data_IF_252807213126
#
_entry.id   IF_252807213126
#
_cell.length_a   1.000
_cell.length_b   1.000
_cell.length_c   1.000
_cell.angle_alpha   90.00
_cell.angle_beta   90.00
_cell.angle_gamma   90.00
#
_symmetry.space_group_name_H-M   'P 1'
#
loop_
_entity.id
_entity.type
_entity.pdbx_description
1 polymer ?
#
# COMPACT_ATOMS: atom_id res chain seq x y z
N UNK A 1 4.44 -0.57 -21.78
CA UNK A 1 4.11 -1.38 -21.30
C UNK A 1 2.51 -1.39 -20.60
N UNK A 2 2.01 -2.57 -21.74
CA UNK A 2 0.03 -2.49 -21.20
C UNK A 2 0.42 -2.52 -19.61
N UNK A 3 -1.06 -1.77 -19.35
CA UNK A 3 -1.90 -1.64 -17.93
C UNK A 3 -1.35 -3.04 -16.88
N UNK A 4 -1.90 -3.78 -18.16
CA UNK A 4 -2.36 -5.85 -17.74
C UNK A 4 -0.46 -6.14 -17.11
N UNK A 5 0.24 -5.90 -18.16
CA UNK A 5 1.61 -6.88 -17.82
C UNK A 5 2.11 -5.73 -16.44
N UNK A 6 1.92 -4.33 -16.46
CA UNK A 6 2.53 -3.70 -15.55
C UNK A 6 1.85 -3.86 -13.95
N UNK A 7 0.47 -4.43 -13.92
CA UNK A 7 0.35 -4.55 -12.62
C UNK A 7 0.30 -6.46 -12.53
N UNK A 8 0.23 -7.02 -13.49
CA UNK A 8 0.90 -8.33 -13.21
C UNK A 8 2.50 -8.69 -12.49
N UNK A 9 3.05 -7.54 -13.54
CA UNK A 9 4.78 -7.54 -12.95
C UNK A 9 4.67 -7.17 -10.84
N UNK A 10 3.85 -6.12 -11.11
CA UNK A 10 3.65 -5.34 -9.54
C UNK A 10 2.94 -6.67 -8.59
N UNK A 11 1.92 -7.05 -9.41
CA UNK A 11 1.63 -7.96 -7.79
C UNK A 11 2.55 -9.30 -7.73
N UNK A 12 3.26 -9.88 -8.83
CA UNK A 12 4.29 -11.03 -8.70
C UNK A 12 5.29 -10.60 -7.38
N UNK A 13 5.80 -9.42 -7.92
CA UNK A 13 6.96 -8.43 -6.99
C UNK A 13 6.08 -8.25 -5.51
N UNK A 14 5.18 -8.24 -5.43
CA UNK A 14 4.76 -8.21 -4.36
C UNK A 14 4.34 -9.27 -3.41
N UNK A 15 3.62 -10.44 -4.16
CA UNK A 15 3.64 -11.89 -3.36
C UNK A 15 5.21 -12.02 -3.57
N UNK A 16 6.09 -12.07 -3.89
CA UNK A 16 8.09 -12.00 -3.25
C UNK A 16 8.04 -11.60 -2.18
N UNK A 17 7.92 -9.80 -2.52
CA UNK A 17 7.84 -9.19 -0.93
C UNK A 17 7.08 -9.76 0.32
N UNK A 18 6.29 -10.18 0.37
CA UNK A 18 5.04 -11.22 1.22
C UNK A 18 5.91 -12.40 1.71
N UNK A 19 6.20 -13.09 0.73
CA UNK A 19 6.67 -14.43 1.64
C UNK A 19 8.34 -14.12 2.14
N UNK A 20 9.21 -12.96 1.53
CA UNK A 20 10.48 -12.68 2.69
C UNK A 20 10.12 -11.73 3.52
N UNK A 21 9.46 -10.83 3.80
CA UNK A 21 8.84 -9.78 5.00
C UNK A 21 7.66 -9.95 5.75
N UNK A 22 6.88 -10.54 4.97
CA UNK A 22 5.70 -10.75 6.08
C UNK A 22 5.83 -11.70 7.41
N UNK A 23 5.53 -11.07 8.37
CA UNK A 23 5.20 -11.80 9.95
C UNK A 23 4.02 -12.18 10.01
N UNK A 24 3.96 -13.52 10.93
CA UNK A 24 2.87 -14.23 10.96
C UNK A 24 3.19 -15.46 11.86
N UNK A 25 2.49 -15.38 13.22
CA UNK A 25 3.12 -16.66 13.97
C UNK A 25 2.25 -18.39 13.35
N UNK A 26 1.65 -18.12 12.57
CA UNK A 26 1.85 -19.27 11.02
C UNK A 26 2.09 -19.27 10.10
N UNK A 27 3.43 -19.46 9.22
CA UNK A 27 4.04 -19.69 8.31
C UNK A 27 2.94 -20.04 7.25
N UNK A 28 2.30 -20.60 6.82
CA UNK A 28 1.22 -21.15 6.20
C UNK A 28 0.27 -19.66 5.94
N UNK A 29 0.04 -18.97 7.08
CA UNK A 29 -0.88 -17.97 6.24
C UNK A 29 0.01 -16.78 4.82
N UNK A 30 1.07 -16.80 5.66
CA UNK A 30 1.87 -16.03 4.40
C UNK A 30 1.81 -16.34 3.55
N UNK A 31 1.80 -17.72 3.04
CA UNK A 31 1.96 -18.62 1.97
C UNK A 31 0.74 -18.21 1.23
N UNK A 32 -0.45 -18.42 1.63
CA UNK A 32 -2.02 -17.82 1.96
C UNK A 32 -1.66 -16.82 0.75
N UNK A 33 -1.42 -15.45 1.84
CA UNK A 33 -1.45 -14.36 1.08
C UNK A 33 -0.67 -14.21 -0.06
N UNK A 34 0.46 -15.02 0.11
CA UNK A 34 1.20 -14.92 -1.09
C UNK A 34 0.56 -15.14 -2.60
N UNK A 35 0.04 -16.55 -2.29
CA UNK A 35 -0.99 -17.07 -3.23
C UNK A 35 -1.80 -16.48 -3.76
N UNK A 36 -2.66 -16.55 -3.13
CA UNK A 36 -3.79 -15.06 -3.99
C UNK A 36 -3.42 -13.67 -4.03
N UNK A 37 -2.08 -13.35 -3.97
CA UNK A 37 -1.86 -12.35 -4.94
C UNK A 37 -1.04 -12.66 -6.13
N UNK A 38 -0.69 -13.71 -5.87
CA UNK A 38 0.03 -14.70 -7.53
C UNK A 38 -1.31 -14.98 -7.94
N UNK A 39 -1.83 -15.77 -7.36
CA UNK A 39 -3.31 -16.12 -8.36
C UNK A 39 -4.30 -14.79 -9.20
N UNK A 40 -4.19 -13.53 -8.29
CA UNK A 40 -4.91 -12.74 -8.76
C UNK A 40 -3.83 -11.78 -10.18
N UNK A 41 -2.24 -12.56 -10.19
CA UNK A 41 -1.68 -11.95 -11.33
C UNK A 41 -1.57 -12.99 -12.42
N UNK A 42 -2.08 -14.44 -12.02
CA UNK A 42 -2.23 -14.79 -13.03
C UNK A 42 -3.88 -15.22 -13.95
N UNK A 43 -5.04 -14.77 -13.24
CA UNK A 43 -5.88 -14.84 -13.63
C UNK A 43 -5.85 -13.38 -14.12
N UNK A 44 -5.10 -12.16 -14.44
CA UNK A 44 -5.00 -11.14 -14.88
C UNK A 44 -4.34 -11.26 -16.30
N UNK A 45 -3.15 -12.31 -16.35
CA UNK A 45 -2.76 -12.49 -17.60
C UNK A 45 -3.26 -13.12 -18.40
N UNK A 46 -4.23 -14.40 -17.40
CA UNK A 46 -4.49 -15.59 -18.44
C UNK A 46 -5.87 -14.98 -19.31
N UNK A 47 -6.79 -13.68 -19.03
CA UNK A 47 -8.20 -13.52 -19.41
C UNK A 47 -8.06 -11.81 -18.85
N UNK A 48 -7.62 -11.20 -19.66
CA UNK A 48 -7.56 -9.89 -19.70
C UNK A 48 -8.98 -9.37 -20.46
N UNK A 49 -9.50 -8.41 -19.50
CA UNK A 49 -10.59 -7.13 -19.92
C UNK A 49 -10.42 -6.22 -20.72
N UNK A 50 -11.53 -6.69 -21.87
CA UNK A 50 -11.69 -5.41 -23.21
C UNK A 50 -11.56 -4.28 -22.75
N UNK A 51 -12.57 -4.48 -21.76
CA UNK A 51 -12.86 -2.51 -20.63
C UNK A 51 -11.41 -2.25 -19.81
N UNK A 52 -11.04 -0.72 -20.57
CA UNK A 52 -10.40 -0.30 -19.55
C UNK A 52 -10.83 -0.45 -18.12
N UNK A 53 -10.21 0.00 -17.11
CA UNK A 53 -10.04 -0.23 -15.65
C UNK A 53 -10.74 -1.05 -14.77
N UNK A 54 -11.47 -2.34 -15.56
CA UNK A 54 -11.13 -3.57 -15.32
C UNK A 54 -10.89 -4.63 -14.68
N UNK A 55 -10.72 -5.50 -13.70
CA UNK A 55 -9.89 -6.56 -13.21
C UNK A 55 -10.83 -7.55 -13.87
N UNK A 56 -10.32 -8.99 -14.01
CA UNK A 56 -11.10 -9.80 -14.29
C UNK A 56 -12.06 -10.57 -12.92
N UNK A 57 -12.79 -11.33 -12.74
CA UNK A 57 -13.71 -11.62 -12.04
C UNK A 57 -12.91 -12.25 -10.97
N UNK A 58 -11.93 -13.26 -11.82
CA UNK A 58 -11.31 -14.10 -10.94
C UNK A 58 -10.31 -13.71 -10.23
N UNK A 59 -9.66 -12.44 -10.95
CA UNK A 59 -8.34 -11.30 -10.06
C UNK A 59 -9.09 -10.69 -8.68
N UNK A 60 -10.22 -10.18 -8.93
CA UNK A 60 -11.12 -9.69 -7.97
C UNK A 60 -11.29 -10.55 -6.74
N UNK A 61 -11.76 -11.67 -6.85
CA UNK A 61 -11.83 -12.56 -5.83
C UNK A 61 -10.99 -13.27 -5.43
N UNK A 62 -9.47 -13.17 -5.84
CA UNK A 62 -8.03 -13.50 -5.33
C UNK A 62 -8.16 -12.31 -4.74
N UNK A 63 -8.10 -10.87 -4.97
CA UNK A 63 -7.79 -9.51 -4.43
C UNK A 63 -8.45 -9.38 -3.10
N UNK A 64 -9.41 -9.98 -3.09
CA UNK A 64 -10.63 -9.51 -1.74
C UNK A 64 -9.82 -10.78 -0.96
N UNK A 65 -9.64 -11.50 -0.99
CA UNK A 65 -8.95 -12.65 -0.18
C UNK A 65 -8.05 -12.27 -0.11
N UNK A 66 -6.77 -11.67 -0.43
CA UNK A 66 -5.82 -11.08 0.33
C UNK A 66 -6.11 -9.90 0.70
N UNK A 67 -6.87 -9.03 0.60
CA UNK A 67 -7.42 -7.73 1.44
C UNK A 67 -8.00 -8.38 2.76
N UNK A 68 -8.68 -9.39 2.62
CA UNK A 68 -9.33 -9.48 4.02
C UNK A 68 -8.44 -10.80 4.95
N UNK A 69 -7.32 -11.17 4.41
CA UNK A 69 -6.00 -11.61 5.31
C UNK A 69 -5.39 -10.36 5.90
N UNK A 70 -5.07 -9.85 4.80
CA UNK A 70 -4.34 -8.64 5.58
C UNK A 70 -4.93 -7.60 6.42
N UNK A 71 -5.97 -7.84 6.89
CA UNK A 71 -7.49 -6.76 7.51
C UNK A 71 -7.36 -7.74 8.68
N UNK A 72 -7.74 -9.06 8.33
CA UNK A 72 -8.10 -9.99 9.81
C UNK A 72 -6.56 -10.40 10.56
N UNK A 73 -5.45 -10.13 10.18
CA UNK A 73 -4.58 -10.68 10.50
C UNK A 73 -3.31 -9.84 10.13
N UNK A 74 -2.45 -9.45 11.26
CA UNK A 74 -0.98 -8.76 10.92
C UNK A 74 -0.14 -9.02 10.99
N UNK A 75 -0.17 -9.08 9.37
CA UNK A 75 1.13 -9.82 8.79
C UNK A 75 2.07 -8.43 8.66
N UNK A 76 2.13 -7.27 9.28
CA UNK A 76 2.71 -6.26 9.27
C UNK A 76 3.02 -6.14 7.96
N UNK A 77 1.61 -5.80 7.09
CA UNK A 77 2.15 -5.06 5.84
C UNK A 77 0.49 -4.76 5.72
N UNK A 78 0.17 -3.43 5.51
CA UNK A 78 -0.52 -2.66 5.53
C UNK A 78 -1.87 -3.12 3.86
N UNK A 79 -3.08 -3.03 3.84
CA UNK A 79 -3.86 -3.75 2.93
C UNK A 79 -3.70 -2.84 1.58
N UNK A 80 -3.43 -1.48 2.05
CA UNK A 80 -3.55 -0.24 1.00
C UNK A 80 -1.68 -1.01 -0.36
N UNK A 81 -1.41 -1.50 0.05
CA UNK A 81 -0.18 -2.32 -0.53
C UNK A 81 -0.66 -2.44 -2.06
N UNK A 82 -2.31 -3.25 -2.10
CA UNK A 82 -2.78 -4.01 -2.78
C UNK A 82 -3.05 -3.19 -3.94
N UNK A 83 -3.35 -1.72 -4.18
CA UNK A 83 -3.73 -0.97 -4.55
C UNK A 83 -2.78 -0.03 -5.33
N UNK A 84 -1.47 -0.11 -5.02
CA UNK A 84 -0.23 0.17 -5.90
C UNK A 84 -0.27 -1.08 -7.01
N UNK A 85 -0.43 -1.75 -6.62
CA UNK A 85 0.34 -3.08 -7.92
C UNK A 85 -1.10 -2.84 -9.00
N UNK A 86 -2.05 -2.85 -8.14
CA UNK A 86 -3.17 -2.61 -9.28
C UNK A 86 -3.68 -1.19 -10.02
N UNK A 87 -3.00 -0.17 -9.60
CA UNK A 87 -3.25 1.05 -10.07
C UNK A 87 -2.93 1.23 -11.38
N UNK A 88 -2.23 0.76 -12.12
CA UNK A 88 -2.40 0.94 -13.61
C UNK A 88 -3.50 0.48 -14.54
N UNK A 89 -4.05 -0.87 -14.05
CA UNK A 89 -5.23 -1.14 -14.57
C UNK A 89 -6.70 0.35 -13.45
N UNK A 90 -6.70 -0.13 -12.22
CA UNK A 90 -7.61 0.55 -12.12
C UNK A 90 -7.70 2.13 -11.97
N UNK A 91 -6.42 2.57 -12.61
CA UNK A 91 -6.37 4.28 -12.81
C UNK A 91 -6.60 4.75 -11.37
N UNK A 92 -6.67 4.19 -10.08
CA UNK A 92 -6.26 4.85 -8.65
C UNK A 92 -5.29 4.50 -8.05
N UNK A 93 -4.45 5.69 -7.40
CA UNK A 93 -3.30 5.26 -6.83
C UNK A 93 -3.79 5.24 -5.60
N UNK A 94 -3.35 4.74 -4.81
CA UNK A 94 -3.76 4.65 -2.97
C UNK A 94 -3.53 6.14 -2.33
N UNK A 95 -3.84 6.73 -1.97
CA UNK A 95 -3.72 7.99 -0.95
C UNK A 95 -3.10 7.35 0.23
N UNK A 96 -2.58 8.63 0.73
CA UNK A 96 -2.18 9.22 2.31
C UNK A 96 -2.89 10.04 2.56
N UNK A 97 -4.03 10.31 3.36
CA UNK A 97 -4.52 10.94 3.84
C UNK A 97 -4.13 12.02 5.11
N UNK A 98 -3.78 13.74 4.97
CA UNK A 98 -2.75 14.07 6.20
C UNK A 98 -3.48 13.87 7.33
N UNK A 99 -3.30 13.53 8.62
CA UNK A 99 -3.49 12.95 9.79
C UNK A 99 -3.92 14.37 10.77
N UNK A 100 -4.22 15.50 10.13
CA UNK A 100 -4.62 16.28 11.11
C UNK A 100 -4.18 16.91 12.46
N UNK A 101 -2.72 16.12 12.54
CA UNK A 101 -2.26 17.10 13.46
C UNK A 101 -2.46 18.39 14.08
N UNK A 102 -2.39 18.67 15.48
CA UNK A 102 -2.52 19.86 16.13
C UNK A 102 -0.93 20.36 16.51
N UNK A 103 -0.02 19.00 16.56
CA UNK A 103 1.07 19.60 16.61
C UNK A 103 2.18 19.74 15.91
N UNK A 104 3.04 21.07 15.19
CA UNK A 104 3.79 21.30 14.50
C UNK A 104 4.47 19.81 14.10
N UNK A 105 5.04 19.37 14.94
CA UNK A 105 6.28 18.41 15.17
C UNK A 105 5.56 17.07 14.26
N UNK A 106 4.32 16.56 14.80
CA UNK A 106 3.57 15.55 14.18
C UNK A 106 2.82 15.88 12.99
N UNK A 107 2.55 16.79 12.52
CA UNK A 107 2.49 17.43 10.99
C UNK A 107 3.26 17.23 10.12
N UNK A 108 4.47 18.09 10.86
CA UNK A 108 5.87 17.82 10.17
C UNK A 108 6.11 16.19 9.87
N UNK A 109 6.04 15.26 10.45
CA UNK A 109 6.16 14.10 10.43
C UNK A 109 5.60 13.39 9.19
N UNK A 110 3.81 13.71 9.40
CA UNK A 110 2.90 13.71 8.30
C UNK A 110 3.63 13.69 7.77
N UNK A 111 3.76 15.39 7.06
CA UNK A 111 4.45 15.92 5.37
C UNK A 111 5.11 15.12 4.76
N UNK A 112 6.21 14.52 5.46
CA UNK A 112 7.52 13.99 5.47
C UNK A 112 7.10 12.88 4.95
N UNK A 113 6.47 11.86 5.51
CA UNK A 113 5.85 10.53 5.24
C UNK A 113 5.26 10.63 3.75
N UNK A 114 4.39 11.68 3.72
CA UNK A 114 3.40 11.72 2.37
C UNK A 114 4.59 12.06 1.03
N UNK A 115 5.35 12.99 1.47
CA UNK A 115 6.27 13.82 0.65
C UNK A 115 6.90 12.35 0.15
N UNK A 116 7.58 11.31 0.97
CA UNK A 116 8.50 9.79 0.43
C UNK A 116 7.77 9.25 0.07
N UNK A 117 6.43 8.83 0.25
CA UNK A 117 4.87 8.33 -0.66
C UNK A 117 5.16 8.88 -2.12
N UNK A 118 5.12 10.15 -2.05
CA UNK A 118 4.85 10.88 -3.77
C UNK A 118 5.77 10.82 -4.37
N UNK A 119 7.38 10.97 -3.99
CA UNK A 119 8.82 10.70 -4.39
C UNK A 119 8.55 9.06 -4.93
N UNK A 120 8.34 7.74 -4.36
CA UNK A 120 8.44 6.37 -4.62
C UNK A 120 7.16 6.31 -5.90
N UNK A 121 6.18 6.87 -5.86
CA UNK A 121 5.32 6.91 -6.97
C UNK A 121 5.67 7.92 -8.62
N UNK A 122 5.85 8.99 -8.20
CA UNK A 122 6.26 9.76 -9.12
C UNK A 122 7.22 9.54 -9.62
N UNK A 123 8.30 9.06 -9.15
CA UNK A 123 10.06 8.73 -9.43
C UNK A 123 9.64 7.69 -10.49
N UNK A 124 8.68 6.72 -10.89
CA UNK A 124 8.94 5.70 -12.02
C UNK A 124 9.12 4.33 -11.29
N UNK A 125 9.77 4.11 -9.75
CA UNK A 125 10.62 3.13 -8.99
C UNK A 125 9.08 2.05 -9.42
N UNK A 126 8.10 2.18 -8.96
CA UNK A 126 6.99 1.03 -9.50
C UNK A 126 6.76 0.58 -10.74
N UNK A 127 7.40 1.60 -12.16
CA UNK A 127 7.68 0.74 -13.37
C UNK A 127 9.27 0.94 -13.70
N UNK A 128 9.95 0.47 -12.27
CA UNK A 128 11.57 0.23 -12.84
C UNK A 128 11.73 -1.16 -13.59
N UNK A 129 12.83 -1.06 -14.78
CA UNK A 129 12.71 -2.74 -14.99
C UNK A 129 13.59 -3.46 -14.78
N UNK A 130 14.39 -3.30 -13.41
CA UNK A 130 15.09 -4.08 -12.67
C UNK A 130 13.93 -4.67 -11.29
N UNK A 131 13.31 -5.41 -11.42
CA UNK A 131 13.21 -6.18 -10.30
C UNK A 131 13.26 -5.66 -8.48
N UNK A 132 14.69 -5.92 -8.82
CA UNK A 132 15.32 -5.28 -6.95
C UNK A 132 14.77 -4.12 -6.73
N UNK A 133 14.61 -2.87 -7.58
CA UNK A 133 13.85 -1.25 -7.87
C UNK A 133 12.57 -1.74 -7.54
N UNK A 134 11.95 -2.32 -8.14
CA UNK A 134 10.91 -2.67 -7.78
C UNK A 134 10.21 -3.20 -6.57
N UNK A 135 10.57 -4.38 -6.13
CA UNK A 135 10.38 -4.97 -4.66
C UNK A 135 10.89 -3.79 -3.64
N UNK A 136 12.22 -3.19 -4.15
CA UNK A 136 12.68 -1.91 -2.79
C UNK A 136 11.82 -1.18 -2.78
N UNK A 137 10.99 -0.15 -3.86
CA UNK A 137 9.66 0.38 -4.29
C UNK A 137 9.08 0.19 -2.93
N UNK A 138 8.53 -1.99 -2.95
CA UNK A 138 7.08 -2.14 -2.45
C UNK A 138 7.41 -2.05 -1.08
N UNK A 139 8.49 -2.40 -0.88
CA UNK A 139 9.16 -2.48 0.25
C UNK A 139 8.79 -1.21 1.01
N UNK A 140 9.40 -0.09 0.38
CA UNK A 140 9.75 1.28 0.68
C UNK A 140 8.52 1.94 1.11
N UNK A 141 7.35 1.46 0.35
CA UNK A 141 5.55 2.02 0.19
C UNK A 141 5.47 1.51 1.68
N UNK A 142 5.43 -0.27 1.59
CA UNK A 142 5.14 -1.24 2.98
C UNK A 142 5.58 -0.37 4.41
N UNK A 143 6.27 0.09 4.38
CA UNK A 143 7.54 0.72 5.55
C UNK A 143 6.58 1.92 5.86
N UNK A 144 6.61 2.81 4.81
CA UNK A 144 5.85 4.20 4.77
C UNK A 144 4.75 4.20 5.64
N UNK A 145 3.39 3.74 4.67
CA UNK A 145 2.30 3.44 5.30
C UNK A 145 2.27 2.58 6.60
N UNK A 146 3.22 1.31 7.13
CA UNK A 146 3.18 1.57 8.70
C UNK A 146 3.45 2.57 9.69
N UNK A 147 4.50 3.55 9.40
CA UNK A 147 4.77 4.88 9.95
C UNK A 147 3.54 5.39 9.99
N UNK A 148 3.04 5.86 9.10
CA UNK A 148 1.66 6.64 9.25
C UNK A 148 1.11 6.21 9.69
N UNK A 149 0.56 4.82 9.53
CA UNK A 149 -0.41 4.13 10.47
C UNK A 149 -0.25 4.44 12.18
N UNK A 150 1.25 4.08 12.60
CA UNK A 150 1.70 4.17 13.71
C UNK A 150 1.69 5.90 14.27
N UNK A 151 1.93 6.89 13.12
CA UNK A 151 1.81 8.43 13.78
C UNK A 151 0.50 8.75 13.69
N UNK A 152 -0.52 8.06 12.82
CA UNK A 152 -1.97 8.45 13.28
C UNK A 152 -2.63 7.85 14.46
N UNK A 153 -2.06 6.87 15.27
CA UNK A 153 -2.62 6.60 16.61
C UNK A 153 -1.84 7.49 17.73
N UNK A 154 -0.01 7.80 17.35
CA UNK A 154 0.15 9.13 18.24
C UNK A 154 -0.62 10.47 17.97
N UNK A 155 -1.31 10.83 16.83
CA UNK A 155 -1.98 12.10 16.02
C UNK A 155 -3.30 11.92 17.31
N UNK A 156 -3.45 11.18 17.34
CA UNK A 156 -5.14 10.56 18.41
C UNK A 156 -4.81 11.04 19.34
N UNK A 157 -3.95 10.32 20.12
CA UNK A 157 -3.69 10.67 21.23
C UNK A 157 -2.85 11.88 21.99
N UNK A 158 -2.73 12.56 21.06
CA UNK A 158 -1.73 14.01 21.15
C UNK A 158 -3.03 15.06 20.99
N UNK A 159 -3.96 14.74 20.05
CA UNK A 159 -4.94 15.63 19.95
C UNK A 159 -6.29 15.60 20.97
N UNK A 160 -6.23 14.02 21.60
CA UNK A 160 -7.18 13.86 22.52
C UNK A 160 -6.83 15.03 23.88
N UNK A 161 -5.55 15.24 24.11
CA UNK A 161 -4.79 16.10 25.60
C UNK A 161 -6.19 17.10 25.33
N UNK A 162 -5.97 17.24 27.04
CA UNK A 162 -6.79 18.70 27.45
C UNK A 162 -6.23 20.07 26.83
N UNK A 163 -5.24 19.80 26.37
CA UNK A 163 -4.40 21.30 26.12
C UNK A 163 -4.67 21.70 24.54
N UNK A 164 -4.57 20.44 23.71
CA UNK A 164 -5.18 20.63 22.42
C UNK A 164 -6.12 20.07 22.02
N UNK A 165 -7.47 19.91 22.19
CA UNK A 165 -8.80 19.60 22.48
C UNK A 165 -9.10 20.92 21.87
N UNK A 166 -10.19 20.93 20.44
CA UNK A 166 -11.22 21.72 20.32
C UNK A 166 -9.85 22.99 19.52
N UNK A 167 -8.51 22.91 19.10
CA UNK A 167 -7.65 23.41 18.49
C UNK A 167 -7.34 23.04 16.93
N UNK A 168 -7.25 23.80 16.16
CA UNK A 168 -6.96 23.31 14.81
C UNK A 168 -5.84 22.77 14.28
N UNK A 169 -5.55 22.15 13.38
CA UNK A 169 -4.69 21.35 13.02
C UNK A 169 -3.23 22.55 12.52
N UNK A 170 -2.26 22.20 13.08
CA UNK A 170 -0.98 22.74 12.49
C UNK A 170 -0.99 23.01 11.01
N UNK A 171 -1.09 24.29 10.91
CA UNK A 171 -0.52 25.00 9.06
C UNK A 171 1.16 25.23 9.05
N UNK A 172 1.41 24.11 7.95
CA UNK A 172 2.78 23.78 7.52
C UNK A 172 3.05 24.92 6.42
N UNK A 173 2.47 26.29 6.14
CA UNK A 173 2.53 26.89 5.24
C UNK A 173 3.14 28.17 4.98
N UNK A 174 3.80 28.24 6.67
CA UNK A 174 5.00 29.20 6.93
C UNK A 174 6.04 28.88 7.36
#
# INVERSE_FOLDING_TARGET
MSAYLATVRRLRSLATVVRGRAYHPQRYMIETLAGAIEDAAIAIQSSPVDEPGQLPLAAIGNLREATDLLTQHDFMIPAAILGYATAPIAGVMPKMEPLQAVSVQLARQDADLRARRIAIVEHGHLNARHEDVLNAALTGLIVLHRKHDRLAAAVAVDNDRPCNRGKAPADLTH
#
